data_IF_198466938118
#
_entry.id   IF_198466938118
#
_cell.length_a   1.000
_cell.length_b   1.000
_cell.length_c   1.000
_cell.angle_alpha   90.00
_cell.angle_beta   90.00
_cell.angle_gamma   90.00
#
_symmetry.space_group_name_H-M   'P 1'
#
loop_
_entity.id
_entity.type
_entity.pdbx_description
1 polymer ?
#
# COMPACT_ATOMS: atom_id res chain seq x y z
N UNK A 1 5.17 3.05 -0.23
CA UNK A 1 5.10 3.23 1.35
C UNK A 1 3.83 1.36 1.66
N UNK A 2 3.60 0.62 2.40
CA UNK A 2 2.95 -0.24 2.86
C UNK A 2 2.31 -0.07 4.47
N UNK A 3 1.23 -0.33 4.55
CA UNK A 3 0.48 0.11 6.07
C UNK A 3 0.07 -1.27 6.42
N UNK A 4 0.27 -2.48 7.06
CA UNK A 4 -0.56 -3.67 7.41
C UNK A 4 0.04 -4.03 8.77
N UNK A 5 -0.99 -4.23 9.81
CA UNK A 5 -0.31 -4.62 10.97
C UNK A 5 0.29 -5.87 11.22
N UNK A 6 -0.11 -6.95 9.79
CA UNK A 6 0.80 -7.75 9.40
C UNK A 6 2.37 -7.93 9.08
N UNK A 7 2.77 -7.88 10.23
CA UNK A 7 4.14 -8.07 10.12
C UNK A 7 5.40 -9.24 9.20
N UNK A 8 4.57 -9.99 9.16
CA UNK A 8 5.14 -11.06 8.68
C UNK A 8 4.76 -11.09 6.96
N UNK A 9 3.87 -10.70 6.88
CA UNK A 9 3.59 -9.94 5.15
C UNK A 9 4.84 -8.84 4.61
N UNK A 10 4.30 -7.42 5.50
CA UNK A 10 5.48 -6.70 5.25
C UNK A 10 6.52 -7.14 4.89
N UNK A 11 7.44 -8.35 5.89
CA UNK A 11 8.70 -8.32 5.36
C UNK A 11 8.67 -8.86 4.34
N UNK A 12 8.37 -10.17 3.96
CA UNK A 12 8.21 -11.08 2.58
C UNK A 12 7.95 -9.99 1.74
N UNK A 13 6.91 -9.23 1.66
CA UNK A 13 6.57 -8.13 0.21
C UNK A 13 7.92 -7.10 -0.01
N UNK A 14 8.85 -6.74 1.17
CA UNK A 14 9.70 -5.85 0.97
C UNK A 14 10.85 -6.45 0.76
N UNK A 15 11.31 -7.72 0.98
CA UNK A 15 12.19 -8.59 0.05
C UNK A 15 12.38 -8.77 -0.98
N UNK A 16 10.86 -9.28 -1.42
CA UNK A 16 10.70 -9.39 -2.59
C UNK A 16 10.57 -7.82 -4.03
N UNK A 17 10.22 -6.94 -3.34
CA UNK A 17 10.17 -5.66 -3.81
C UNK A 17 11.20 -5.21 -4.07
N UNK A 18 12.42 -5.16 -3.01
CA UNK A 18 13.38 -4.91 -2.81
C UNK A 18 14.59 -5.90 -4.49
N UNK A 19 14.38 -6.73 -4.72
CA UNK A 19 14.94 -7.04 -5.78
C UNK A 19 14.24 -7.05 -6.89
N UNK A 20 13.43 -6.43 -6.82
CA UNK A 20 12.97 -5.66 -8.27
C UNK A 20 13.43 -4.43 -8.37
N UNK A 21 14.41 -3.92 -7.30
CA UNK A 21 14.63 -2.03 -7.12
C UNK A 21 13.97 -1.11 -6.99
N UNK A 22 12.96 -1.39 -6.17
CA UNK A 22 11.42 -1.09 -5.45
C UNK A 22 12.07 -0.63 -4.01
N UNK A 23 11.86 1.03 -3.78
CA UNK A 23 12.60 1.11 -2.64
C UNK A 23 10.49 1.08 -1.75
N UNK A 24 10.47 0.07 -0.64
CA UNK A 24 9.54 -0.16 0.17
C UNK A 24 9.44 -0.09 1.72
N UNK A 25 9.14 1.67 1.54
CA UNK A 25 8.90 1.47 3.27
C UNK A 25 7.89 1.10 3.79
N UNK A 26 7.41 0.13 5.24
CA UNK A 26 6.58 -0.57 5.50
C UNK A 26 6.31 -0.31 7.13
N UNK A 27 5.04 -0.30 7.37
CA UNK A 27 4.60 0.70 8.57
C UNK A 27 3.90 0.03 8.98
N UNK A 28 3.72 -0.73 10.49
CA UNK A 28 2.28 -1.71 11.02
C UNK A 28 1.05 -0.70 11.80
N UNK A 29 1.48 0.58 11.96
CA UNK A 29 0.18 1.56 12.32
C UNK A 29 0.22 2.53 11.27
N UNK A 30 -1.25 3.21 10.89
CA UNK A 30 -1.73 4.43 10.47
C UNK A 30 -1.20 5.80 10.96
N UNK A 31 -0.46 5.97 12.38
CA UNK A 31 -0.28 7.14 12.88
C UNK A 31 1.84 7.16 12.08
N UNK A 32 1.85 5.89 12.68
CA UNK A 32 3.43 6.52 11.96
C UNK A 32 3.44 6.51 10.44
N UNK A 33 2.43 6.04 9.54
CA UNK A 33 2.83 6.60 8.23
C UNK A 33 2.13 7.94 7.87
N UNK A 34 1.26 8.47 9.21
CA UNK A 34 1.37 9.85 9.16
C UNK A 34 2.17 10.49 9.44
N UNK A 35 2.71 10.03 10.49
CA UNK A 35 4.24 10.51 10.55
C UNK A 35 5.68 10.49 9.52
N UNK A 36 5.53 9.58 9.07
CA UNK A 36 6.62 9.51 7.98
C UNK A 36 5.97 10.34 6.67
N UNK A 37 4.77 10.66 6.64
CA UNK A 37 4.40 11.47 5.32
C UNK A 37 4.18 12.86 5.58
N UNK A 38 4.04 12.95 7.42
CA UNK A 38 4.71 14.41 7.84
C UNK A 38 5.87 15.10 7.35
N UNK A 39 6.87 13.95 8.02
CA UNK A 39 8.66 14.32 8.26
C UNK A 39 8.95 14.53 6.93
N UNK A 40 8.52 13.14 5.78
CA UNK A 40 8.72 13.22 4.67
C UNK A 40 8.11 13.98 3.63
N UNK A 41 8.38 14.53 2.87
CA UNK A 41 7.54 15.50 2.06
C UNK A 41 6.82 13.82 1.50
N UNK A 42 5.08 14.42 1.33
CA UNK A 42 4.38 13.61 0.44
C UNK A 42 4.69 13.25 -0.72
N UNK A 43 5.47 14.30 -1.71
CA UNK A 43 5.80 13.97 -2.78
C UNK A 43 6.94 12.92 -3.16
N UNK A 44 7.73 12.05 -1.64
CA UNK A 44 8.25 11.22 -1.45
C UNK A 44 8.24 9.71 -2.08
N UNK A 45 6.69 9.64 -2.35
CA UNK A 45 6.48 8.49 -2.11
C UNK A 45 5.48 8.52 -3.51
N UNK A 46 5.85 7.15 -4.35
CA UNK A 46 4.86 7.08 -5.49
C UNK A 46 3.50 6.14 -5.58
N UNK A 47 3.70 5.37 -4.29
CA UNK A 47 2.28 5.08 -4.09
C UNK A 47 2.39 4.41 -2.60
N UNK A 48 1.27 4.78 -1.80
CA UNK A 48 0.73 4.40 -0.83
C UNK A 48 0.07 3.51 -0.28
N UNK A 49 0.05 2.38 -0.11
CA UNK A 49 -0.98 1.12 0.34
C UNK A 49 -1.57 1.40 1.51
N UNK A 50 -3.00 1.29 2.46
CA UNK A 50 -3.10 1.26 3.28
C UNK A 50 -4.33 0.00 3.70
N UNK A 51 -3.95 -0.73 4.25
CA UNK A 51 -5.10 -1.50 4.94
C UNK A 51 -5.93 -1.25 5.49
N UNK A 52 -7.13 -1.40 5.31
CA UNK A 52 -8.24 -1.16 5.89
C UNK A 52 -9.57 -1.83 5.86
N UNK A 53 -10.09 -1.65 6.88
CA UNK A 53 -11.29 -2.32 7.30
C UNK A 53 -12.34 -1.81 5.65
N UNK A 54 -13.49 -2.65 5.42
CA UNK A 54 -14.30 -2.21 4.39
C UNK A 54 -15.33 -1.52 5.49
N UNK A 55 -16.32 -0.49 5.19
CA UNK A 55 -17.18 -0.16 5.94
C UNK A 55 -18.42 -1.11 5.41
N UNK A 56 -18.98 -1.64 6.63
CA UNK A 56 -20.48 -2.26 6.46
C UNK A 56 -19.58 -3.93 6.21
N UNK A 57 -18.84 -4.27 6.68
CA UNK A 57 -17.90 -5.46 6.77
C UNK A 57 -16.88 -5.79 7.74
N UNK A 58 -17.42 -6.51 8.86
CA UNK A 58 -16.43 -6.58 9.98
C UNK A 58 -15.10 -7.65 9.89
N UNK A 59 -15.39 -8.53 8.68
CA UNK A 59 -14.78 -9.26 8.46
C UNK A 59 -13.55 -9.31 7.14
N UNK A 60 -13.37 -8.21 6.34
CA UNK A 60 -13.09 -8.04 5.51
C UNK A 60 -12.08 -7.21 5.41
N UNK A 61 -10.86 -7.26 5.29
CA UNK A 61 -9.58 -6.27 5.24
C UNK A 61 -9.41 -5.34 3.52
N UNK A 62 -9.19 -4.60 2.70
CA UNK A 62 -8.44 -4.18 2.04
C UNK A 62 -7.20 -3.38 2.07
N UNK A 63 -6.08 -3.51 1.31
CA UNK A 63 -5.28 -2.85 1.11
C UNK A 63 -5.62 -2.10 -0.07
N UNK A 64 -5.71 -0.72 0.30
CA UNK A 64 -5.95 1.05 -0.83
C UNK A 64 -4.50 1.45 -1.00
N UNK A 65 -4.77 1.51 -2.32
CA UNK A 65 -4.28 2.55 -2.87
C UNK A 65 -4.17 4.03 -2.92
N UNK A 66 -3.39 4.93 -2.83
CA UNK A 66 -3.32 6.27 -2.70
C UNK A 66 -1.56 6.63 -3.27
N UNK A 67 -1.81 7.73 -4.49
CA UNK A 67 -0.83 8.55 -5.02
C UNK A 67 -0.75 9.82 -4.00
N UNK A 68 -0.03 10.67 -3.17
CA UNK A 68 0.36 11.66 -2.52
C UNK A 68 -0.38 13.40 -3.32
N UNK A 69 -0.18 12.37 -4.88
CA UNK A 69 0.05 14.28 -5.83
C UNK A 69 -1.11 13.83 -7.03
N UNK A 70 -2.39 13.72 -6.78
CA UNK A 70 -3.34 13.86 -7.62
C UNK A 70 -4.88 14.47 -7.08
N UNK A 71 -4.99 15.21 -7.42
CA UNK A 71 -6.43 15.71 -7.39
C UNK A 71 -7.11 15.04 -8.09
N UNK A 72 -8.48 14.77 -7.69
CA UNK A 72 -9.64 13.87 -8.41
C UNK A 72 -9.05 12.18 -7.92
N UNK A 73 -9.71 11.70 -7.17
CA UNK A 73 -9.72 10.18 -7.01
C UNK A 73 -10.98 9.72 -8.01
N UNK A 74 -10.37 9.13 -9.05
CA UNK A 74 -11.80 8.49 -9.59
C UNK A 74 -12.05 7.55 -8.57
N UNK A 75 -13.41 7.35 -8.63
CA UNK A 75 -13.79 6.11 -8.10
C UNK A 75 -14.06 4.90 -8.45
N UNK A 76 -13.04 4.26 -8.97
CA UNK A 76 -12.76 3.24 -9.82
C UNK A 76 -12.74 1.52 -8.44
N UNK A 77 -12.56 0.80 -8.77
CA UNK A 77 -12.72 -0.58 -7.91
C UNK A 77 -11.45 -0.85 -8.06
N UNK A 78 -10.81 -0.44 -8.55
CA UNK A 78 -9.10 -0.91 -9.49
C UNK A 78 -8.07 -0.59 -8.67
N UNK A 79 -8.56 0.19 -7.48
CA UNK A 79 -7.35 0.79 -6.51
C UNK A 79 -7.46 -0.15 -5.16
N UNK A 80 -8.39 -1.30 -4.92
CA UNK A 80 -7.77 -2.35 -3.94
C UNK A 80 -7.45 -3.47 -3.98
N UNK A 81 -6.92 -4.41 -3.31
CA UNK A 81 -6.38 -5.70 -3.12
C UNK A 81 -7.20 -6.03 -2.17
N UNK A 82 -7.92 -7.55 -2.00
CA UNK A 82 -9.21 -7.86 -0.84
C UNK A 82 -8.34 -8.78 -0.07
N UNK A 83 -8.28 -9.04 0.92
CA UNK A 83 -7.73 -9.82 1.56
C UNK A 83 -9.05 -11.38 1.89
N UNK A 84 -8.67 -12.62 1.16
CA UNK A 84 -6.80 -13.33 1.36
C UNK A 84 -6.51 -12.86 0.01
N UNK A 85 -5.15 -12.39 0.26
CA UNK A 85 -3.96 -12.37 -1.27
C UNK A 85 -2.80 -13.02 -0.72
N UNK A 86 -2.50 -13.37 -1.86
CA UNK A 86 -0.85 -13.92 -1.60
C UNK A 86 0.16 -13.07 -1.86
N UNK A 87 0.85 -13.05 -1.44
CA UNK A 87 2.38 -11.86 -1.40
C UNK A 87 2.92 -11.51 -3.17
N UNK A 88 2.59 -12.80 -3.37
CA UNK A 88 2.97 -12.43 -5.47
C UNK A 88 1.73 -11.50 -5.63
N UNK A 89 0.71 -11.90 -5.34
CA UNK A 89 -0.45 -10.32 -5.86
C UNK A 89 -0.26 -9.52 -5.40
N UNK A 90 0.11 -9.10 -4.27
CA UNK A 90 0.43 -8.11 -3.68
C UNK A 90 1.60 -7.32 -4.32
N UNK A 91 2.89 -8.23 -4.47
CA UNK A 91 4.08 -7.67 -5.45
C UNK A 91 3.55 -7.28 -7.12
N UNK A 92 2.93 -8.03 -7.35
CA UNK A 92 1.79 -7.55 -8.71
C UNK A 92 1.36 -6.20 -8.73
N UNK A 93 0.43 -6.31 -8.03
CA UNK A 93 -0.52 -5.05 -7.97
C UNK A 93 0.14 -3.92 -7.39
N UNK A 94 1.53 -4.04 -7.05
CA UNK A 94 2.49 -2.76 -6.61
C UNK A 94 3.20 -2.31 -7.34
N UNK A 95 3.76 -3.65 -8.85
CA UNK A 95 4.49 -3.58 -9.81
C UNK A 95 3.49 -2.57 -10.65
N UNK A 96 2.07 -3.28 -11.09
CA UNK A 96 1.37 -2.61 -12.23
C UNK A 96 1.36 -1.24 -11.77
N UNK A 97 0.96 -1.02 -10.52
CA UNK A 97 1.21 0.68 -10.18
C UNK A 97 1.67 1.59 -10.23
N UNK A 98 3.18 1.02 -10.05
CA UNK A 98 4.16 1.94 -10.71
C UNK A 98 4.79 1.79 -11.54
N UNK A 99 4.48 0.70 -12.89
CA UNK A 99 4.41 0.96 -14.08
C UNK A 99 3.46 1.79 -14.57
N UNK A 100 2.60 2.43 -14.48
CA UNK A 100 1.67 3.41 -15.17
C UNK A 100 1.84 4.52 -14.53
N UNK A 101 2.90 4.87 -13.79
CA UNK A 101 2.89 6.58 -13.70
C UNK A 101 4.07 6.99 -14.51
#
# INVERSE_FOLDING_TARGET
>A
MIVDEETNLLRQVKEMLAKDDVEVVTVSDSRKALDHLKEENEETFDLILVNTRMPGSTQTTALFSMKPAVKKIPSGIENFLQKPFTKEELVEFVKEKIKHQ
#
